data_IF_466879958635
#
_entry.id   IF_466879958635
#
_cell.length_a   1.000
_cell.length_b   1.000
_cell.length_c   1.000
_cell.angle_alpha   90.00
_cell.angle_beta   90.00
_cell.angle_gamma   90.00
#
_symmetry.space_group_name_H-M   'P 1'
#
loop_
_entity.id
_entity.type
_entity.pdbx_description
1 polymer ?
#
# COMPACT_ATOMS: atom_id res chain seq x y z
N UNK A 1 29.16 0.44 9.41
CA UNK A 1 28.85 0.19 9.49
C UNK A 1 27.97 0.58 9.23
N UNK A 2 28.39 0.09 9.63
CA UNK A 2 28.00 0.63 9.43
C UNK A 2 26.78 0.32 9.01
N UNK A 3 27.22 0.08 9.01
CA UNK A 3 25.92 -0.13 8.44
C UNK A 3 25.19 0.10 8.70
N UNK A 4 25.54 -0.39 8.66
CA UNK A 4 24.63 -0.63 8.51
C UNK A 4 24.02 -0.97 7.71
N UNK A 5 23.86 -0.63 7.38
CA UNK A 5 23.64 -0.52 7.49
C UNK A 5 22.81 -1.27 6.94
N UNK A 6 22.93 -1.37 7.01
CA UNK A 6 22.25 -1.51 6.44
C UNK A 6 21.53 -1.98 6.52
N UNK A 7 21.04 -1.81 6.12
CA UNK A 7 20.61 -2.44 6.21
C UNK A 7 19.99 -2.51 5.98
N UNK A 8 19.83 -2.16 5.49
CA UNK A 8 19.16 -2.31 4.75
C UNK A 8 18.83 -2.71 4.22
N UNK A 9 19.22 -2.83 4.54
CA UNK A 9 19.54 -3.40 3.65
C UNK A 9 18.55 -4.03 3.27
N UNK A 10 18.70 -4.15 3.34
CA UNK A 10 18.16 -4.61 3.26
C UNK A 10 17.09 -5.05 3.12
N UNK A 11 17.41 -5.61 3.05
CA UNK A 11 16.51 -5.65 2.51
C UNK A 11 16.03 -5.88 1.78
N UNK A 12 16.27 -5.93 1.91
CA UNK A 12 15.99 -6.09 0.72
C UNK A 12 15.21 -6.12 -0.03
N UNK A 13 15.48 -5.64 -0.14
CA UNK A 13 15.50 -6.25 -1.18
C UNK A 13 14.55 -6.59 -1.44
N UNK A 14 14.44 -7.37 -0.53
CA UNK A 14 12.86 -7.94 -0.53
C UNK A 14 12.09 -6.71 -1.09
N UNK A 15 10.95 -7.81 -1.47
CA UNK A 15 10.58 -7.04 -2.23
C UNK A 15 9.29 -5.97 -1.01
N UNK A 16 9.46 -4.83 -1.56
CA UNK A 16 8.42 -3.82 -1.17
C UNK A 16 6.96 -4.44 -1.12
N UNK A 17 6.45 -4.13 0.70
CA UNK A 17 4.93 -4.47 0.50
C UNK A 17 4.40 -3.71 -0.38
N UNK A 18 3.27 -4.05 -0.95
CA UNK A 18 2.20 -2.84 -1.55
C UNK A 18 0.66 -3.24 -1.38
N UNK A 19 0.11 -2.23 -1.50
CA UNK A 19 -1.44 -2.90 -1.11
C UNK A 19 -2.36 -3.97 -1.64
N UNK A 20 -1.48 -4.58 -2.84
CA UNK A 20 -1.61 -5.89 -3.31
C UNK A 20 -1.05 -7.15 -2.71
N UNK A 21 -0.40 -6.60 -2.00
CA UNK A 21 -0.17 -8.09 -0.93
C UNK A 21 0.28 -8.00 0.27
N UNK A 22 -0.21 -6.77 0.70
CA UNK A 22 -0.64 -6.55 2.17
C UNK A 22 -1.79 -7.71 2.62
N UNK A 23 -1.41 -8.10 4.06
CA UNK A 23 -2.38 -9.15 3.97
C UNK A 23 -3.46 -8.38 4.77
N UNK A 24 -4.88 -8.75 4.68
CA UNK A 24 -6.16 -8.37 4.98
C UNK A 24 -5.87 -8.32 6.63
N UNK A 25 -6.95 -6.94 6.42
CA UNK A 25 -7.25 -6.73 7.74
C UNK A 25 -6.08 -6.04 9.14
N UNK A 26 -4.61 -5.99 7.76
CA UNK A 26 -3.42 -5.58 8.56
C UNK A 26 -3.46 -3.86 8.75
N UNK A 27 -3.07 -2.87 9.21
CA UNK A 27 -3.05 -1.90 9.05
C UNK A 27 -1.83 -1.30 8.94
N UNK A 28 -1.45 -0.59 7.82
CA UNK A 28 -0.57 -0.05 6.94
C UNK A 28 -0.29 1.37 7.14
N UNK A 29 1.03 1.99 6.28
CA UNK A 29 0.60 3.06 6.61
C UNK A 29 0.89 3.43 4.49
N UNK A 30 0.62 3.92 3.89
CA UNK A 30 1.25 4.33 2.50
C UNK A 30 2.45 4.85 2.43
N UNK A 31 3.71 4.65 2.19
CA UNK A 31 4.67 4.97 1.97
C UNK A 31 5.03 5.62 0.75
N UNK A 32 4.85 5.12 -0.50
CA UNK A 32 5.17 6.02 -1.59
C UNK A 32 3.61 5.53 -2.46
N UNK A 33 3.67 6.54 -3.38
CA UNK A 33 2.58 5.70 -4.88
C UNK A 33 3.18 5.77 -5.67
N UNK A 34 3.33 5.33 -6.60
CA UNK A 34 4.28 4.95 -7.83
C UNK A 34 3.41 6.16 -8.95
N UNK A 35 3.17 7.59 -8.79
CA UNK A 35 2.20 7.42 -9.82
C UNK A 35 2.23 8.04 -11.14
N UNK A 36 3.43 7.64 -12.27
CA UNK A 36 3.97 7.40 -12.95
C UNK A 36 3.80 6.66 -13.83
N UNK A 37 2.86 5.34 -12.88
CA UNK A 37 2.70 4.16 -13.50
C UNK A 37 1.31 4.11 -13.70
N UNK A 38 0.30 5.10 -13.06
CA UNK A 38 -0.79 5.00 -13.03
C UNK A 38 -1.24 6.36 -14.39
N UNK A 39 -2.36 6.04 -14.87
CA UNK A 39 -3.05 6.79 -16.02
C UNK A 39 -3.76 7.86 -14.87
N UNK A 40 -3.60 9.14 -15.99
CA UNK A 40 -4.09 10.26 -15.33
C UNK A 40 -5.37 10.22 -14.54
N UNK A 41 -6.31 9.52 -15.06
CA UNK A 41 -7.55 8.93 -14.30
C UNK A 41 -7.70 8.72 -13.14
N UNK A 42 -7.00 7.27 -12.89
CA UNK A 42 -7.00 6.58 -11.87
C UNK A 42 -5.64 7.40 -11.06
N UNK A 43 -4.49 8.17 -11.50
CA UNK A 43 -3.85 9.18 -10.29
C UNK A 43 -4.85 10.32 -9.98
N UNK A 44 -5.52 10.74 -10.65
CA UNK A 44 -6.22 11.80 -9.91
C UNK A 44 -7.47 11.01 -9.16
N UNK A 45 -8.06 9.91 -9.19
CA UNK A 45 -9.09 9.63 -8.15
C UNK A 45 -8.30 9.03 -6.66
N UNK A 46 -7.24 8.68 -7.25
CA UNK A 46 -6.41 8.24 -5.74
C UNK A 46 -6.24 9.79 -4.92
N UNK A 47 -5.98 11.14 -5.88
CA UNK A 47 -5.68 11.79 -5.24
C UNK A 47 -7.55 12.57 -4.36
N UNK A 48 -8.00 12.25 -5.00
CA UNK A 48 -9.67 12.71 -4.57
C UNK A 48 -9.96 11.84 -3.69
N UNK A 49 -9.84 10.48 -3.27
CA UNK A 49 -10.11 9.54 -2.52
C UNK A 49 -9.02 10.02 -0.97
N UNK A 50 -8.47 10.83 -1.38
CA UNK A 50 -7.03 10.96 -0.41
C UNK A 50 -5.81 9.95 0.13
N UNK A 51 -5.11 9.60 -1.04
CA UNK A 51 -4.50 8.66 -1.00
C UNK A 51 -3.27 9.42 -1.24
N UNK A 52 -2.19 9.54 -0.22
CA UNK A 52 -0.83 10.26 -0.22
C UNK A 52 -0.29 9.44 0.98
N UNK A 53 1.10 9.78 0.68
CA UNK A 53 2.20 9.37 1.87
C UNK A 53 1.57 9.74 3.36
N UNK A 54 1.83 8.96 3.82
CA UNK A 54 1.79 8.79 5.52
C UNK A 54 0.52 8.44 5.87
N UNK A 55 -0.47 8.16 5.04
CA UNK A 55 -2.33 7.93 5.34
C UNK A 55 -2.32 6.31 5.49
N UNK A 56 -3.16 6.23 6.84
CA UNK A 56 -3.53 4.81 7.06
C UNK A 56 -4.45 3.91 6.04
N UNK A 57 -4.03 2.70 5.87
CA UNK A 57 -4.85 1.66 4.93
C UNK A 57 -5.13 0.50 5.24
N UNK A 58 -6.22 0.10 4.87
CA UNK A 58 -6.48 -1.21 5.53
C UNK A 58 -6.70 -1.83 4.11
N UNK A 59 -6.45 -3.48 3.58
CA UNK A 59 -7.49 -4.05 3.05
C UNK A 59 -8.04 -4.77 3.63
N UNK A 60 -9.01 -4.76 3.08
CA UNK A 60 -10.65 -5.51 4.06
C UNK A 60 -11.12 -6.26 3.34
N UNK A 61 -10.68 -6.96 1.82
CA UNK A 61 -11.08 -7.95 1.04
C UNK A 61 -10.31 -7.69 -0.60
N UNK A 62 -10.12 -9.13 -1.15
CA UNK A 62 -9.17 -9.37 -2.10
C UNK A 62 -9.49 -10.83 -2.49
N UNK A 63 -10.09 -10.58 -4.16
CA UNK A 63 -11.05 -11.29 -4.78
C UNK A 63 -9.90 -12.62 -5.10
N UNK A 64 -11.04 -13.86 -4.36
CA UNK A 64 -9.44 -14.95 -4.65
C UNK A 64 -9.34 -15.81 -6.11
N UNK A 65 -9.96 -15.13 -6.98
CA UNK A 65 -9.86 -15.82 -8.39
C UNK A 65 -8.81 -14.96 -9.23
N UNK A 66 -8.04 -13.77 -8.12
CA UNK A 66 -6.86 -13.15 -8.87
C UNK A 66 -7.16 -12.17 -9.64
N UNK A 67 -6.83 -11.36 -9.65
CA UNK A 67 -7.18 -9.99 -11.13
C UNK A 67 -8.22 -8.99 -10.47
N UNK A 68 -9.28 -9.65 -9.79
CA UNK A 68 -10.25 -8.81 -9.39
C UNK A 68 -9.74 -7.63 -8.13
N UNK A 69 -10.96 -6.75 -8.47
CA UNK A 69 -10.23 -5.27 -7.44
C UNK A 69 -9.90 -5.37 -5.52
N UNK A 70 -9.50 -4.86 -5.07
CA UNK A 70 -8.89 -4.52 -3.90
C UNK A 70 -9.87 -4.20 -3.32
N UNK A 71 -10.80 -4.44 -1.90
CA UNK A 71 -11.18 -3.11 -1.00
C UNK A 71 -10.22 -3.07 -0.23
N UNK A 72 -10.25 -1.79 0.01
CA UNK A 72 -9.44 -1.56 0.96
C UNK A 72 -10.38 -0.24 1.82
N UNK A 73 -9.64 0.46 3.20
CA UNK A 73 -10.52 0.97 3.64
C UNK A 73 -9.33 2.01 3.74
N UNK A 74 -9.41 3.25 3.54
CA UNK A 74 -9.31 4.53 3.64
C UNK A 74 -9.71 5.24 4.39
N UNK A 75 -9.23 6.09 5.73
CA UNK A 75 -9.82 6.96 6.87
C UNK A 75 -11.11 6.30 6.93
N UNK A 76 -11.61 7.15 6.84
CA UNK A 76 -13.64 6.28 7.09
C UNK A 76 -14.21 5.20 5.96
N UNK A 77 -13.62 5.86 4.36
CA UNK A 77 -14.18 5.15 3.07
C UNK A 77 -13.66 3.66 2.82
N UNK A 78 -14.60 3.22 2.43
CA UNK A 78 -13.90 1.96 1.74
C UNK A 78 -14.14 1.98 0.49
N UNK A 79 -13.04 1.63 -0.32
CA UNK A 79 -12.76 1.80 -1.62
C UNK A 79 -12.58 0.58 -2.24
N UNK A 80 -12.77 0.26 -3.84
CA UNK A 80 -12.25 -0.76 -4.32
C UNK A 80 -10.79 -0.37 -5.75
N UNK A 81 -9.31 -0.84 -6.10
CA UNK A 81 -9.19 -0.62 -6.34
C UNK A 81 -8.94 -1.60 -7.09
N UNK A 82 -8.58 -1.35 -8.33
CA UNK A 82 -7.92 -2.78 -9.62
C UNK A 82 -6.59 -2.46 -8.70
N UNK A 83 -6.82 -4.11 -9.27
CA UNK A 83 -5.30 -4.97 -8.87
C UNK A 83 -3.97 -4.07 -9.56
N UNK A 84 -3.64 -3.30 -10.33
CA UNK A 84 -2.49 -2.92 -11.22
C UNK A 84 -2.29 -1.45 -10.34
N UNK A 85 -3.78 -0.91 -9.51
CA UNK A 85 -3.35 0.41 -8.92
C UNK A 85 -2.36 0.07 -7.48
N UNK A 86 -2.92 -1.00 -6.98
CA UNK A 86 -2.96 -1.57 -5.71
C UNK A 86 -1.37 -1.80 -5.50
N UNK A 87 -0.92 -2.44 -7.01
CA UNK A 87 0.75 -2.64 -7.21
C UNK A 87 1.22 -1.60 -7.21
N UNK A 88 0.95 0.06 -7.66
CA UNK A 88 1.79 1.02 -7.55
C UNK A 88 1.63 1.58 -6.29
N UNK A 89 1.02 1.36 -5.00
CA UNK A 89 0.79 1.71 -3.80
C UNK A 89 1.78 1.03 -2.70
N UNK A 90 3.24 1.54 -2.46
CA UNK A 90 4.02 0.80 -1.50
C UNK A 90 3.61 1.04 0.41
N UNK A 91 3.92 -0.02 0.87
CA UNK A 91 3.04 0.47 2.34
C UNK A 91 3.78 -0.17 3.46
N UNK A 92 3.89 0.28 4.38
CA UNK A 92 4.87 -0.62 5.63
C UNK A 92 3.65 -0.26 6.91
N UNK A 93 3.66 -1.52 7.29
CA UNK A 93 2.98 -2.64 8.17
C UNK A 93 3.76 -1.36 9.18
N UNK A 94 2.31 -0.85 9.97
CA UNK A 94 2.54 0.03 11.58
C UNK A 94 2.86 -1.33 12.09
N UNK A 95 4.08 -0.71 13.04
CA UNK A 95 4.42 -1.70 14.41
C UNK A 95 3.41 -1.91 15.42
N UNK A 96 3.07 -2.48 16.02
CA UNK A 96 2.64 -2.93 17.28
C UNK A 96 2.94 -1.76 18.00
N UNK A 97 1.86 -1.45 18.90
CA UNK A 97 2.37 -0.60 20.18
C UNK A 97 3.54 -1.15 21.13
N UNK A 98 4.56 0.29 21.48
CA UNK A 98 5.19 -0.80 22.01
C UNK A 98 5.09 -0.97 23.51
N UNK A 99 4.08 -0.41 24.14
CA UNK A 99 3.48 -0.26 25.65
C UNK A 99 2.38 -0.78 25.48
#
# INVERSE_FOLDING_TARGET
>A
VTATRSPALARPEADPLTLETLPRRRSAIVGAIEWTRLASPEARRLRELGFDEGVAVEVLHRSRLGGGPIACRIGRMTVALRRAVARAISVSVEPLPAE
#
